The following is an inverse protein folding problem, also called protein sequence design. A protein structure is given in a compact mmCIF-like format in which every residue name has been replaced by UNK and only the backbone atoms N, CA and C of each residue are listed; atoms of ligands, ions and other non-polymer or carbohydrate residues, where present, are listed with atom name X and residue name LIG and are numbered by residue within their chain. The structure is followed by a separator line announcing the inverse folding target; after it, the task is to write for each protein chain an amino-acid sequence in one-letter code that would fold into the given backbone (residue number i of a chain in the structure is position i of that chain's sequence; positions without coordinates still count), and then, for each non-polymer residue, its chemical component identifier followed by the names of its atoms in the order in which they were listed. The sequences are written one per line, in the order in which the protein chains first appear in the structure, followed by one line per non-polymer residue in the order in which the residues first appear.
data_IF_567539282163
#
_entry.id   IF_567539282163
#
_cell.length_a   1.000
_cell.length_b   1.000
_cell.length_c   1.000
_cell.angle_alpha   90.00
_cell.angle_beta   90.00
_cell.angle_gamma   90.00
#
_symmetry.space_group_name_H-M   'P 1'
#
loop_
_entity.id
_entity.type
_entity.pdbx_description
1 polymer ?
#
# COMPACT_ATOMS: atom_id res chain seq x y z
N UNK A 1 0.38 26.42 -13.87
CA UNK A 1 1.62 25.97 -13.60
C UNK A 1 2.50 26.44 -14.56
N UNK A 2 3.60 26.93 -14.04
CA UNK A 2 4.47 27.41 -15.23
C UNK A 2 5.33 25.96 -15.77
N UNK A 3 5.28 26.03 -17.11
CA UNK A 3 5.39 24.51 -18.37
C UNK A 3 6.74 24.10 -17.50
N UNK A 4 7.97 24.85 -17.16
CA UNK A 4 9.51 24.51 -16.17
C UNK A 4 8.96 23.43 -15.11
N UNK A 5 8.10 24.17 -14.20
CA UNK A 5 7.78 23.68 -13.10
C UNK A 5 7.05 22.43 -12.86
N UNK A 6 6.20 22.01 -13.54
CA UNK A 6 5.45 20.91 -14.20
C UNK A 6 6.97 19.84 -14.68
N UNK A 7 7.43 20.48 -15.67
CA UNK A 7 8.68 18.99 -16.48
C UNK A 7 9.29 19.06 -15.05
N UNK A 8 9.95 20.08 -14.10
CA UNK A 8 11.02 19.68 -13.45
C UNK A 8 10.42 18.47 -12.18
N UNK A 9 8.73 18.61 -12.02
CA UNK A 9 8.67 17.53 -11.33
C UNK A 9 7.84 16.55 -11.87
N UNK A 10 8.16 16.26 -12.65
CA UNK A 10 7.79 15.15 -14.01
C UNK A 10 8.99 14.25 -13.51
N UNK A 11 10.16 15.20 -13.88
CA UNK A 11 11.87 14.68 -13.77
C UNK A 11 12.22 13.73 -12.47
N UNK A 12 11.65 14.63 -11.70
CA UNK A 12 11.88 14.32 -9.57
C UNK A 12 11.22 13.05 -9.74
N UNK A 13 9.81 12.75 -9.72
CA UNK A 13 9.08 12.04 -9.77
C UNK A 13 9.47 10.50 -10.54
N UNK A 14 9.82 10.76 -11.73
CA UNK A 14 10.60 9.75 -12.71
C UNK A 14 12.32 8.94 -12.24
N UNK A 15 12.88 10.11 -11.84
CA UNK A 15 14.12 9.25 -11.52
C UNK A 15 14.03 9.03 -10.23
N UNK A 16 12.91 9.15 -9.45
CA UNK A 16 13.45 8.50 -7.75
C UNK A 16 12.13 7.65 -7.93
N UNK A 17 11.45 7.42 -8.63
CA UNK A 17 10.66 6.33 -8.95
C UNK A 17 11.87 4.92 -9.67
N UNK A 18 12.33 5.11 -10.38
CA UNK A 18 13.30 4.69 -11.21
C UNK A 18 14.59 4.05 -10.28
N UNK A 19 15.09 4.73 -9.28
CA UNK A 19 16.13 4.24 -8.64
C UNK A 19 15.21 3.48 -7.45
N UNK A 20 14.22 3.67 -7.30
CA UNK A 20 13.05 3.07 -6.34
C UNK A 20 12.77 1.31 -6.56
N UNK A 21 12.84 1.37 -8.48
CA UNK A 21 12.65 0.19 -8.63
C UNK A 21 14.17 -0.31 -9.27
N UNK A 22 14.97 0.01 -9.49
CA UNK A 22 16.47 -0.57 -9.49
C UNK A 22 16.99 -1.14 -7.83
N UNK A 23 16.54 -0.29 -6.75
CA UNK A 23 16.81 -0.80 -5.45
C UNK A 23 15.74 -1.88 -4.84
N UNK A 24 14.99 -1.93 -5.27
CA UNK A 24 14.14 -3.48 -5.12
C UNK A 24 14.41 -4.78 -5.67
N UNK A 25 14.82 -4.30 -7.32
CA UNK A 25 15.14 -5.45 -8.07
C UNK A 25 16.54 -5.87 -7.58
N UNK A 26 17.64 -4.77 -6.68
CA UNK A 26 18.71 -5.26 -6.74
C UNK A 26 18.11 -5.67 -5.58
N UNK A 27 17.57 -5.84 -4.46
CA UNK A 27 17.52 -6.80 -3.00
C UNK A 27 16.14 -7.88 -3.83
N UNK A 28 16.21 -8.22 -4.92
CA UNK A 28 15.51 -9.57 -5.46
C UNK A 28 13.90 -9.26 -4.82
N UNK A 29 13.55 -7.46 -4.77
CA UNK A 29 11.95 -7.44 -4.12
C UNK A 29 11.00 -7.40 -5.53
N UNK A 30 9.51 -7.85 -5.45
CA UNK A 30 8.84 -7.48 -6.42
C UNK A 30 8.64 -5.79 -6.75
N UNK A 31 8.97 -5.16 -7.98
CA UNK A 31 9.06 -3.84 -8.46
C UNK A 31 7.33 -3.53 -8.28
N UNK A 32 6.66 -4.66 -8.95
CA UNK A 32 5.18 -4.03 -8.52
C UNK A 32 4.97 -3.70 -7.06
N UNK A 33 4.95 -4.58 -5.93
CA UNK A 33 4.57 -4.67 -4.40
C UNK A 33 5.51 -3.41 -4.19
N UNK A 34 6.60 -2.99 -4.23
CA UNK A 34 7.25 -1.26 -4.17
C UNK A 34 6.03 -0.30 -4.79
N UNK A 35 5.76 -0.23 -6.29
CA UNK A 35 4.48 0.27 -6.52
C UNK A 35 3.29 0.76 -5.44
N UNK A 36 2.93 -0.08 -4.91
CA UNK A 36 1.61 -0.48 -3.64
C UNK A 36 2.32 0.45 -2.73
N UNK A 37 3.35 0.34 -2.33
CA UNK A 37 3.65 1.30 -1.28
C UNK A 37 3.83 3.10 -1.97
N UNK A 38 4.26 3.21 -2.87
CA UNK A 38 4.51 4.65 -3.43
C UNK A 38 3.10 5.22 -4.05
N UNK A 39 2.28 4.37 -4.52
CA UNK A 39 0.56 4.64 -4.66
C UNK A 39 -0.35 4.90 -3.25
N UNK A 40 -0.13 4.32 -2.58
CA UNK A 40 -0.48 4.30 -0.95
C UNK A 40 0.04 5.77 -0.11
N UNK A 41 1.40 6.01 -0.74
CA UNK A 41 1.83 7.68 0.08
C UNK A 41 0.73 8.81 -0.30
N UNK A 42 0.54 8.60 -1.58
CA UNK A 42 -0.32 9.31 -2.31
C UNK A 42 -1.34 9.33 -2.59
N UNK A 43 -1.90 8.70 -1.67
CA UNK A 43 -3.65 8.89 -1.83
C UNK A 43 -3.83 9.72 -0.91
N UNK A 44 -3.05 10.63 0.50
CA UNK A 44 -3.09 11.55 1.19
C UNK A 44 -1.98 12.69 1.49
N UNK A 45 -1.35 12.94 -0.04
CA UNK A 45 -0.25 13.45 0.20
C UNK A 45 -0.17 14.86 1.07
N UNK A 46 -1.59 15.48 1.35
CA UNK A 46 -1.31 17.28 2.06
C UNK A 46 -0.26 17.17 3.11
N UNK A 47 -0.05 15.62 4.05
CA UNK A 47 1.31 16.12 4.46
C UNK A 47 1.96 14.86 5.12
N UNK A 48 2.77 14.51 5.31
CA UNK A 48 3.62 13.35 6.01
C UNK A 48 3.50 12.61 6.57
N UNK A 49 2.32 13.03 7.50
CA UNK A 49 1.34 12.42 8.48
C UNK A 49 0.23 11.90 7.82
N UNK A 50 -0.26 12.66 7.34
CA UNK A 50 -1.18 12.07 6.36
C UNK A 50 -0.76 11.23 5.66
N UNK A 51 0.55 10.90 4.94
CA UNK A 51 1.02 9.98 4.30
C UNK A 51 1.24 8.81 5.11
N UNK A 52 1.91 8.86 6.25
CA UNK A 52 2.54 7.83 7.04
C UNK A 52 1.01 7.13 7.33
N UNK A 53 0.29 7.95 7.67
CA UNK A 53 -1.24 7.07 8.52
C UNK A 53 -1.65 6.00 6.76
N UNK A 54 -1.94 6.63 5.80
CA UNK A 54 -1.94 5.64 4.88
C UNK A 54 -1.12 4.60 4.69
N UNK A 55 0.24 4.58 4.68
CA UNK A 55 1.20 3.62 4.88
C UNK A 55 0.80 3.12 5.97
N UNK A 56 -0.08 2.88 7.16
CA UNK A 56 -0.52 2.24 7.90
C UNK A 56 -1.55 1.23 7.85
N UNK A 57 -2.33 2.06 6.84
CA UNK A 57 -3.75 1.29 6.38
C UNK A 57 -3.28 0.27 5.16
N UNK A 58 -2.38 0.74 4.55
CA UNK A 58 -1.74 -0.29 3.48
C UNK A 58 -1.09 -1.78 4.34
N UNK A 59 -0.23 -1.29 5.11
CA UNK A 59 0.48 -2.87 5.57
C UNK A 59 -1.03 -3.28 6.89
N UNK A 60 -1.98 -2.63 7.63
CA UNK A 60 -2.68 -3.41 8.13
C UNK A 60 -4.15 -3.95 6.80
N UNK A 61 -4.00 -3.44 5.75
CA UNK A 61 -4.78 -3.90 5.05
C UNK A 61 -4.05 -5.40 4.56
N UNK A 62 -2.37 -5.77 4.58
CA UNK A 62 -2.23 -6.45 4.25
C UNK A 62 -2.24 -8.05 5.53
N UNK A 63 -1.68 -7.11 6.08
CA UNK A 63 -2.40 -8.29 7.43
C UNK A 63 -3.94 -8.65 7.70
N UNK A 64 -5.12 -8.23 7.15
CA UNK A 64 -6.60 -8.14 7.11
C UNK A 64 -6.73 -9.26 5.84
N UNK A 65 -5.86 -8.97 4.88
CA UNK A 65 -5.52 -9.51 3.78
C UNK A 65 -5.61 -11.57 4.48
N UNK A 66 -4.20 -11.33 4.40
CA UNK A 66 -4.02 -13.03 5.39
C UNK A 66 -5.26 -13.34 6.36
N UNK A 67 -5.30 -12.45 7.45
CA UNK A 67 -6.30 -12.89 8.17
C UNK A 67 -7.77 -13.18 7.54
N UNK A 68 -7.82 -12.54 6.25
CA UNK A 68 -9.60 -12.81 5.73
C UNK A 68 -9.30 -14.36 5.06
N UNK A 69 -8.19 -14.58 4.49
CA UNK A 69 -8.15 -16.19 3.46
C UNK A 69 -7.88 -16.98 4.84
N UNK A 70 -7.34 -16.81 6.03
CA UNK A 70 -7.14 -17.65 6.84
C UNK A 70 -9.30 -17.92 7.29
N UNK A 71 -9.95 -16.75 7.87
CA UNK A 71 -10.96 -16.86 8.12
C UNK A 71 -11.96 -17.53 7.36
N UNK A 72 -11.74 -17.04 5.78
CA UNK A 72 -11.86 -17.95 4.60
C UNK A 72 -12.32 -19.56 4.97
N UNK A 73 -10.79 -20.13 4.57
CA UNK A 73 -10.38 -21.72 5.06
C UNK A 73 -11.32 -21.79 6.08
N UNK A 74 -11.08 -21.53 7.32
CA UNK A 74 -12.39 -22.00 8.56
C UNK A 74 -13.88 -21.94 8.25
N UNK A 75 -14.08 -21.31 7.38
CA UNK A 75 -15.78 -20.78 7.21
C UNK A 75 -15.73 -22.09 6.19
N UNK A 76 -15.14 -22.84 5.18
CA UNK A 76 -15.69 -23.33 4.23
C UNK A 76 -16.29 -24.71 4.82
N UNK A 77 -15.66 -25.18 5.90
CA UNK A 77 -17.10 -26.20 6.15
C UNK A 77 -18.43 -26.27 6.93
N UNK A 78 -18.19 -25.17 7.07
CA UNK A 78 -20.04 -24.61 7.20
C UNK A 78 -20.73 -24.00 6.59
N UNK A 79 -19.95 -23.14 5.70
CA UNK A 79 -21.07 -22.19 4.61
C UNK A 79 -20.73 -22.65 3.47
N UNK A 80 -19.67 -23.32 2.95
CA UNK A 80 -19.29 -23.66 1.41
C UNK A 80 -18.92 -22.26 0.97
N UNK A 81 -20.07 -22.44 -0.04
CA UNK A 81 -19.40 -21.02 -1.27
C UNK A 81 -19.95 -19.96 -0.19
N UNK A 82 -20.49 -19.57 0.65
CA UNK A 82 -21.19 -18.86 1.11
C UNK A 82 -19.65 -18.19 2.43
N UNK A 83 -18.86 -18.62 2.61
CA UNK A 83 -17.81 -18.66 3.36
C UNK A 83 -17.06 -17.02 3.33
N UNK A 84 -16.66 -17.23 1.60
CA UNK A 84 -16.11 -16.14 0.80
C UNK A 84 -16.92 -15.00 0.82
N UNK A 85 -18.16 -14.73 0.75
CA UNK A 85 -18.79 -13.67 0.64
C UNK A 85 -19.32 -13.27 2.26
N UNK A 86 -19.11 -14.43 3.00
CA UNK A 86 -19.32 -13.58 4.67
C UNK A 86 -18.19 -13.11 5.32
N UNK A 87 -17.21 -13.48 4.44
CA UNK A 87 -15.83 -13.25 5.19
C UNK A 87 -15.29 -11.87 4.43
N UNK A 88 -15.61 -11.41 2.91
CA UNK A 88 -15.85 -9.74 2.63
C UNK A 88 -16.67 -9.23 3.05
N UNK A 89 -18.09 -9.91 3.45
CA UNK A 89 -18.98 -8.61 4.34
C UNK A 89 -18.20 -7.91 5.74
N UNK A 90 -17.69 -9.44 6.32
CA UNK A 90 -16.84 -8.61 7.71
C UNK A 90 -15.97 -7.85 7.45
N UNK A 91 -14.84 -7.90 6.73
CA UNK A 91 -13.93 -7.46 6.31
C UNK A 91 -14.28 -5.76 5.61
N UNK A 92 -15.41 -5.84 4.93
CA UNK A 92 -15.88 -4.19 4.56
C UNK A 92 -16.47 -3.80 5.62
N UNK A 93 -17.48 -4.34 6.71
CA UNK A 93 -18.04 -3.84 7.44
C UNK A 93 -16.82 -3.10 8.90
N UNK A 94 -15.49 -3.55 8.50
CA UNK A 94 -14.51 -2.92 9.38
C UNK A 94 -13.93 -1.77 9.01
N UNK A 95 -13.59 -2.35 7.69
CA UNK A 95 -12.44 -1.14 6.54
C UNK A 95 -13.55 0.35 6.51
N UNK A 96 -14.42 -0.16 5.82
CA UNK A 96 -15.98 0.63 5.55
C UNK A 96 -16.25 1.81 6.96
N UNK A 97 -16.24 1.03 8.04
CA UNK A 97 -16.83 1.65 9.25
C UNK A 97 -15.89 2.49 9.70
N UNK A 98 -14.49 2.43 9.50
CA UNK A 98 -13.46 2.97 9.84
C UNK A 98 -13.28 4.80 8.80
N UNK A 99 -13.86 4.73 7.93
CA UNK A 99 -13.61 5.77 6.68
C UNK A 99 -13.74 7.41 6.90
N UNK A 100 -14.17 7.55 8.25
CA UNK A 100 -14.28 8.54 8.97
C UNK A 100 -12.93 8.98 9.82
N UNK A 101 -12.27 7.48 10.43
CA UNK A 101 -11.22 7.97 11.20
C UNK A 101 -10.22 8.77 10.69
N UNK A 102 -9.41 9.62 11.42
CA UNK A 102 -8.37 10.34 11.00
C UNK A 102 -7.29 9.77 10.52
N UNK A 103 -6.93 9.16 11.82
CA UNK A 103 -5.98 8.00 11.35
C UNK A 103 -6.34 7.08 9.96
N UNK A 104 -7.28 5.95 10.46
CA UNK A 104 -7.06 4.91 9.83
C UNK A 104 -8.11 5.20 8.73
N UNK A 105 -9.13 6.19 8.11
CA UNK A 105 -9.85 6.12 7.21
C UNK A 105 -9.77 6.68 5.40
N UNK A 106 -8.67 5.59 5.56
CA UNK A 106 -8.11 5.95 3.65
C UNK A 106 -8.81 4.01 3.30
N UNK A 107 -9.78 4.78 2.74
CA UNK A 107 -9.89 3.07 2.58
C UNK A 107 -9.26 2.65 1.54
N UNK A 108 -8.64 3.48 0.03
CA UNK A 108 -8.03 3.06 -1.08
C UNK A 108 -6.65 2.17 -0.27
N UNK A 109 -6.22 2.89 0.72
CA UNK A 109 -4.53 2.16 0.77
C UNK A 109 -5.21 0.38 1.79
N UNK A 110 -6.41 0.84 2.52
CA UNK A 110 -7.05 -0.50 2.56
C UNK A 110 -6.90 -1.89 2.02
N UNK A 111 -7.76 -1.53 0.76
CA UNK A 111 -7.50 -2.19 0.18
C UNK A 111 -6.71 -2.69 -0.79
N UNK A 112 -5.83 -1.90 -1.10
CA UNK A 112 -4.71 -1.50 -1.89
C UNK A 112 -3.52 -2.69 -1.25
N UNK A 113 -3.70 -2.63 0.27
CA UNK A 113 -3.06 -3.50 1.30
C UNK A 113 -3.58 -4.80 0.73
N UNK A 114 -4.80 -5.57 0.79
CA UNK A 114 -5.73 -6.65 0.46
C UNK A 114 -4.94 -6.83 -0.61
N UNK A 115 -5.47 -6.65 -1.85
CA UNK A 115 -4.78 -6.62 -3.26
C UNK A 115 -3.27 -7.11 -3.16
N UNK A 116 -2.42 -6.38 -2.82
CA UNK A 116 -1.07 -6.49 -2.74
C UNK A 116 -0.58 -8.48 -2.02
N UNK A 117 -1.09 -8.55 -0.78
CA UNK A 117 -1.14 -9.56 -0.28
C UNK A 117 -1.85 -10.78 -1.25
N UNK A 118 -2.98 -10.69 -1.86
CA UNK A 118 -3.85 -11.55 -2.68
C UNK A 118 -3.02 -11.85 -3.64
N UNK A 119 -2.55 -10.45 -4.16
CA UNK A 119 -1.55 -11.33 -6.00
C UNK A 119 -0.04 -11.29 -5.24
N UNK A 120 0.25 -11.74 -4.21
CA UNK A 120 1.46 -11.76 -4.25
C UNK A 120 1.80 -13.40 -3.91
N UNK A 121 0.77 -14.10 -3.60
CA UNK A 121 0.38 -15.46 -3.55
C UNK A 121 1.69 -15.93 -2.83
N UNK A 122 1.77 -15.53 -1.88
CA UNK A 122 3.40 -15.57 -0.51
C UNK A 122 2.59 -16.68 0.84
N UNK A 123 3.30 -17.53 0.99
CA UNK A 123 2.85 -18.06 2.08
C UNK A 123 2.97 -17.37 3.49
N UNK A 124 2.26 -17.93 4.69
CA UNK A 124 2.08 -17.46 5.50
C UNK A 124 2.90 -17.69 6.42
N UNK A 125 4.05 -17.40 5.76
CA UNK A 125 5.44 -16.95 7.02
C UNK A 125 5.95 -15.74 7.06
N UNK A 126 6.53 -15.10 8.19
CA UNK A 126 7.15 -14.17 8.71
C UNK A 126 7.67 -13.15 8.02
N UNK A 127 8.48 -14.19 7.39
CA UNK A 127 9.29 -13.60 6.10
C UNK A 127 9.02 -13.01 4.76
N UNK A 128 7.54 -13.75 4.31
CA UNK A 128 6.84 -13.10 3.56
C UNK A 128 6.02 -11.66 3.53
N UNK A 129 5.42 -11.95 5.46
CA UNK A 129 5.26 -10.42 5.62
C UNK A 129 6.50 -9.45 5.29
N UNK A 130 7.81 -9.95 5.90
CA UNK A 130 9.11 -8.62 5.91
C UNK A 130 9.27 -8.12 5.10
N UNK A 131 9.23 -9.05 3.68
CA UNK A 131 9.42 -9.16 2.08
C UNK A 131 8.45 -8.09 1.52
N UNK A 132 7.01 -8.48 1.90
CA UNK A 132 5.94 -6.85 1.43
C UNK A 132 6.18 -5.94 2.21
N UNK A 133 6.62 -5.81 3.49
CA UNK A 133 7.21 -4.47 4.37
C UNK A 133 8.00 -3.46 3.54
N UNK A 134 9.11 -4.50 3.56
CA UNK A 134 10.13 -3.94 2.68
C UNK A 134 9.96 -3.45 1.61
N UNK A 135 9.16 -3.76 0.49
CA UNK A 135 8.95 -3.66 -0.77
C UNK A 135 8.31 -2.53 -0.88
N UNK A 136 6.69 -2.21 -0.08
CA UNK A 136 6.01 -0.73 -0.06
C UNK A 136 6.77 -0.25 0.88
N UNK A 137 7.63 -0.11 1.95
CA UNK A 137 8.49 0.72 2.50
C UNK A 137 9.17 1.70 1.54
N UNK A 138 10.08 0.81 0.65
CA UNK A 138 10.86 1.36 -0.30
C UNK A 138 9.95 2.74 -1.61
N UNK A 139 8.77 2.03 -1.52
CA UNK A 139 7.86 2.87 -2.42
C UNK A 139 7.56 3.79 -1.21
N UNK A 140 7.05 3.30 -0.32
CA UNK A 140 6.63 4.78 0.45
C UNK A 140 7.89 5.79 0.58
N UNK A 141 9.41 5.15 1.26
CA UNK A 141 10.20 6.18 1.02
C UNK A 141 10.33 7.01 -0.34
N UNK A 142 10.14 6.82 -1.59
CA UNK A 142 10.39 6.76 -3.08
C UNK A 142 8.90 8.10 -2.94
N UNK A 143 7.83 7.69 -2.34
CA UNK A 143 6.80 8.85 -1.97
C UNK A 143 7.22 10.16 -1.55
N UNK A 144 7.78 9.73 -0.52
CA UNK A 144 8.44 11.29 0.72
C UNK A 144 9.45 11.83 -0.30
N UNK A 145 10.51 11.46 -0.57
CA UNK A 145 11.32 11.54 -0.97
C UNK A 145 11.10 12.46 -2.21
N UNK A 146 9.77 11.97 -3.52
CA UNK A 146 9.46 12.69 -4.49
C UNK A 146 8.62 14.46 -3.71
N UNK A 147 7.99 14.11 -2.33
CA UNK A 147 7.35 15.41 -2.46
C UNK A 147 8.23 16.14 -1.59
N UNK A 148 9.22 15.80 -0.97
CA UNK A 148 10.56 16.43 -0.22
C UNK A 148 11.05 17.12 -1.38
N UNK A 149 11.70 16.77 -2.51
CA UNK A 149 12.11 17.27 -3.64
C UNK A 149 11.45 18.61 -4.26
N UNK A 150 9.97 18.29 -4.79
CA UNK A 150 9.24 19.17 -4.90
C UNK A 150 8.85 19.82 -4.31
N UNK A 151 8.76 20.44 -2.98
CA UNK A 151 8.75 21.36 -2.57
C UNK A 151 9.53 22.54 -1.81
N UNK A 152 11.04 21.46 -2.13
CA UNK A 152 12.46 22.28 -1.95
C UNK A 152 12.43 23.16 -4.22
N UNK A 153 12.22 22.19 -4.73
CA UNK A 153 12.52 22.63 -6.35
C UNK A 153 11.77 23.25 -6.93
N UNK A 154 10.57 22.93 -7.13
CA UNK A 154 9.52 23.25 -8.21
C UNK A 154 7.95 23.65 -7.33
N UNK A 155 7.63 23.71 -6.03
CA UNK A 155 6.61 24.52 -5.72
C UNK A 155 7.48 26.35 -5.35
#
# INVERSE_FOLDING_TARGET
MHRGKFILWTVIASVVAAFAAWLSAALSLEVWVMFAGFIAWFTRPTSPKNSSAAMLCLWLGIAIGALSHILTGALIPSLDQLALPAVVFLVAIVIVGLRTHSVLGNMLSWFLGMVTYFAAELDFAVASFMHLAIATGIGGLAGYTCQALNRRFAE
#
